data_IF_321522785541
#
_entry.id   IF_321522785541
#
_cell.length_a   1.000
_cell.length_b   1.000
_cell.length_c   1.000
_cell.angle_alpha   90.00
_cell.angle_beta   90.00
_cell.angle_gamma   90.00
#
_symmetry.space_group_name_H-M   'P 1'
#
loop_
_entity.id
_entity.type
_entity.pdbx_description
1 polymer ?
#
# COMPACT_ATOMS: atom_id res chain seq x y z
N UNK A 1 16.18 2.45 -5.52
CA UNK A 1 15.18 2.66 -5.50
C UNK A 1 14.20 1.88 -4.51
N UNK A 2 14.90 0.52 -4.23
CA UNK A 2 14.36 -0.60 -3.34
C UNK A 2 14.18 0.37 -1.82
N UNK A 3 14.89 1.05 -1.28
CA UNK A 3 14.40 2.00 -0.46
C UNK A 3 13.08 2.89 -0.19
N UNK A 4 12.95 3.54 -1.88
CA UNK A 4 11.59 3.97 -1.96
C UNK A 4 10.67 3.15 -2.01
N UNK A 5 10.83 2.15 -2.93
CA UNK A 5 9.49 1.01 -2.66
C UNK A 5 9.50 0.57 -1.32
N UNK A 6 10.15 0.44 -0.36
CA UNK A 6 9.78 0.04 1.29
C UNK A 6 9.19 1.15 1.77
N UNK A 7 9.42 2.34 1.50
CA UNK A 7 8.58 3.82 2.26
C UNK A 7 7.12 3.54 1.60
N UNK A 8 7.01 3.49 0.20
CA UNK A 8 5.67 3.43 -0.43
C UNK A 8 5.02 2.65 0.13
N UNK A 9 5.68 0.92 0.41
CA UNK A 9 4.65 0.11 0.80
C UNK A 9 4.28 -0.03 2.48
N UNK A 10 5.24 0.85 2.85
CA UNK A 10 4.84 0.88 4.59
C UNK A 10 3.77 1.87 4.01
N UNK A 11 3.57 3.07 3.33
CA UNK A 11 2.98 4.27 3.34
C UNK A 11 1.20 3.84 2.73
N UNK A 12 1.81 2.96 1.75
CA UNK A 12 0.45 2.64 0.97
C UNK A 12 -0.27 1.11 2.33
N UNK A 13 -0.17 0.86 3.00
CA UNK A 13 0.03 0.05 3.83
C UNK A 13 -0.82 0.85 5.60
N UNK A 14 -0.39 2.20 5.71
CA UNK A 14 -0.75 2.93 6.38
C UNK A 14 -1.89 3.67 6.14
N UNK A 15 -1.87 3.88 4.99
CA UNK A 15 -3.27 5.12 3.96
C UNK A 15 -4.31 4.17 3.93
N UNK A 16 -3.63 2.67 3.79
CA UNK A 16 -5.63 1.75 3.27
C UNK A 16 -5.86 1.69 4.84
N UNK A 17 -4.90 0.96 5.98
CA UNK A 17 -5.69 1.44 7.29
C UNK A 17 -6.30 2.71 8.13
N UNK A 18 -6.04 3.40 7.46
CA UNK A 18 -6.25 5.18 7.61
C UNK A 18 -8.12 4.91 7.08
N UNK A 19 -8.11 4.70 5.62
CA UNK A 19 -9.18 4.39 5.11
C UNK A 19 -9.86 3.28 5.74
N UNK A 20 -9.58 2.52 6.61
CA UNK A 20 -10.68 1.48 7.25
C UNK A 20 -11.01 2.12 8.36
N UNK A 21 -10.24 2.98 9.21
CA UNK A 21 -10.27 3.58 10.37
C UNK A 21 -11.23 4.59 9.96
N UNK A 22 -11.17 5.48 8.90
CA UNK A 22 -12.34 6.30 8.53
C UNK A 22 -13.66 5.52 8.58
N UNK A 23 -13.92 4.99 7.45
CA UNK A 23 -15.10 3.65 7.61
C UNK A 23 -15.35 2.98 8.73
N UNK A 24 -14.71 2.48 9.95
CA UNK A 24 -15.44 2.09 11.13
C UNK A 24 -15.73 3.16 12.31
N UNK A 25 -14.69 4.14 12.27
CA UNK A 25 -14.80 4.98 13.50
C UNK A 25 -15.49 6.35 13.33
N UNK A 26 -15.24 6.64 12.22
CA UNK A 26 -16.19 8.18 11.35
C UNK A 26 -17.66 7.84 10.92
N UNK A 27 -17.26 6.98 9.92
CA UNK A 27 -18.73 6.76 9.45
C UNK A 27 -19.77 6.72 10.49
N UNK A 28 -20.13 5.89 10.88
CA UNK A 28 -20.70 5.50 12.34
C UNK A 28 -21.64 7.05 12.86
N UNK A 29 -20.64 8.04 13.30
CA UNK A 29 -20.73 9.10 14.28
C UNK A 29 -20.69 9.94 13.65
N UNK A 30 -20.22 10.26 12.22
CA UNK A 30 -20.43 11.52 11.56
C UNK A 30 -20.52 11.20 10.05
N UNK A 31 -21.50 11.53 9.16
CA UNK A 31 -21.24 11.33 7.85
C UNK A 31 -20.94 12.11 7.07
N UNK A 32 -20.75 13.54 7.65
CA UNK A 32 -20.48 14.68 6.73
C UNK A 32 -18.71 14.60 7.45
N UNK A 33 -18.13 14.17 8.01
CA UNK A 33 -16.82 14.35 8.08
C UNK A 33 -16.34 13.21 7.40
N UNK A 34 -17.09 11.64 7.63
CA UNK A 34 -16.44 10.88 6.89
C UNK A 34 -16.30 11.28 5.43
N UNK A 35 -17.28 12.25 4.77
CA UNK A 35 -16.80 12.33 3.06
C UNK A 35 -15.81 13.33 3.33
N UNK A 36 -15.51 14.33 4.21
CA UNK A 36 -14.84 15.07 4.30
C UNK A 36 -13.65 14.89 3.81
N UNK A 37 -13.27 13.68 4.78
CA UNK A 37 -11.88 12.90 5.11
C UNK A 37 -11.68 11.76 3.90
N UNK A 38 -12.71 11.17 3.38
CA UNK A 38 -12.85 10.60 2.59
C UNK A 38 -12.18 10.21 0.99
N UNK A 39 -12.51 11.56 0.54
CA UNK A 39 -11.86 11.91 -0.71
C UNK A 39 -10.52 12.11 -0.51
N UNK A 40 -9.56 12.70 0.44
CA UNK A 40 -8.16 13.21 0.27
C UNK A 40 -7.36 11.95 0.92
N UNK A 41 -8.08 11.19 1.71
CA UNK A 41 -7.00 9.82 1.77
C UNK A 41 -7.75 8.73 1.03
N UNK A 42 -8.52 8.77 0.00
CA UNK A 42 -8.78 7.40 -0.91
C UNK A 42 -7.78 7.86 -2.20
N UNK A 43 -7.75 9.43 -2.08
CA UNK A 43 -6.60 10.36 -3.29
C UNK A 43 -5.43 9.52 -3.04
N UNK A 44 -5.11 9.89 -1.99
CA UNK A 44 -3.64 9.72 -1.51
C UNK A 44 -3.40 7.98 -1.32
N UNK A 45 -4.16 7.44 -1.13
CA UNK A 45 -4.47 5.60 -1.19
C UNK A 45 -4.05 5.41 -2.63
N UNK A 46 -4.66 5.88 -2.94
CA UNK A 46 -5.09 5.65 -5.02
C UNK A 46 -3.82 5.73 -5.64
N UNK A 47 -2.83 6.89 -5.29
CA UNK A 47 -1.94 7.57 -5.85
C UNK A 47 -0.74 6.30 -5.47
N UNK A 48 -0.59 6.29 -3.91
CA UNK A 48 0.73 4.88 -3.59
C UNK A 48 0.55 3.76 -3.87
N UNK A 49 -1.06 3.40 -4.01
CA UNK A 49 -1.32 2.21 -5.09
C UNK A 49 -0.66 2.43 -6.27
N UNK A 50 -0.87 3.48 -6.85
CA UNK A 50 -0.48 3.10 -8.69
C UNK A 50 1.65 3.32 -8.45
N UNK A 51 1.77 4.13 -7.22
CA UNK A 51 3.33 4.35 -7.02
C UNK A 51 3.65 3.18 -7.21
N UNK A 52 3.30 2.20 -5.89
CA UNK A 52 3.49 0.45 -5.25
C UNK A 52 4.02 0.07 -6.31
N UNK A 53 2.83 -0.17 -7.58
CA UNK A 53 2.18 -1.12 -8.79
C UNK A 53 3.86 -0.68 -9.52
N UNK A 54 4.01 0.61 -9.75
CA UNK A 54 5.08 1.02 -10.85
C UNK A 54 6.46 0.84 -10.00
N UNK A 55 6.46 0.91 -9.09
CA UNK A 55 7.68 0.58 -8.90
C UNK A 55 8.37 -0.77 -7.99
N UNK A 56 7.12 -1.92 -7.95
CA UNK A 56 7.05 -3.33 -7.61
C UNK A 56 7.58 -3.56 -9.39
N UNK A 57 7.25 -3.64 -10.43
CA UNK A 57 7.95 -3.50 -11.42
C UNK A 57 9.05 -3.30 -11.97
N UNK A 58 9.74 -1.82 -11.70
CA UNK A 58 11.30 -1.61 -11.45
C UNK A 58 12.28 -2.51 -10.63
N UNK A 59 12.01 -2.75 -9.58
CA UNK A 59 12.50 -3.41 -8.77
C UNK A 59 12.56 -4.86 -8.77
N UNK A 60 11.27 -5.58 -9.40
CA UNK A 60 11.42 -6.98 -9.91
C UNK A 60 12.89 -7.59 -10.53
N UNK A 61 13.91 -7.16 -11.17
CA UNK A 61 14.98 -7.96 -11.71
C UNK A 61 15.75 -7.33 -10.60
N UNK A 62 15.98 -6.50 -9.72
CA UNK A 62 17.09 -6.34 -9.04
C UNK A 62 16.50 -7.11 -7.63
N UNK A 63 15.75 -7.54 -7.22
CA UNK A 63 15.22 -8.15 -6.23
C UNK A 63 14.91 -9.85 -6.64
N UNK A 64 15.31 -10.27 -7.55
CA UNK A 64 15.34 -11.48 -8.17
C UNK A 64 14.49 -12.20 -8.28
N UNK A 65 13.01 -11.12 -8.32
CA UNK A 65 11.79 -11.76 -8.06
C UNK A 65 11.28 -13.30 -9.09
N UNK A 66 10.52 -13.68 -8.54
CA UNK A 66 10.25 -15.26 -9.43
C UNK A 66 8.66 -14.35 -9.72
N UNK A 67 8.34 -14.87 -11.16
CA UNK A 67 7.16 -14.25 -11.67
C UNK A 67 5.91 -14.80 -9.88
N UNK A 68 6.23 -15.73 -9.45
CA UNK A 68 5.39 -16.73 -8.85
C UNK A 68 5.36 -15.15 -7.52
N UNK A 69 6.66 -14.77 -6.95
CA UNK A 69 6.90 -13.64 -6.21
C UNK A 69 5.90 -12.03 -6.51
N UNK A 70 6.67 -12.10 -7.63
CA UNK A 70 5.81 -10.83 -7.88
C UNK A 70 4.45 -10.78 -7.78
N UNK A 71 3.58 -12.01 -8.41
CA UNK A 71 1.96 -12.09 -8.34
C UNK A 71 2.07 -11.70 -6.80
N UNK A 72 2.61 -12.42 -6.17
CA UNK A 72 2.32 -12.16 -4.35
C UNK A 72 2.33 -11.02 -3.53
N UNK A 73 3.52 -9.93 -4.44
CA UNK A 73 3.57 -8.79 -3.95
C UNK A 73 2.71 -8.01 -4.46
N UNK A 74 1.90 -8.00 -5.99
CA UNK A 74 0.62 -7.49 -6.79
C UNK A 74 -0.67 -7.62 -5.89
N UNK A 75 -0.66 -8.90 -5.10
CA UNK A 75 -2.03 -9.21 -4.54
C UNK A 75 -1.77 -8.79 -3.39
N UNK A 76 -0.30 -8.70 -2.59
CA UNK A 76 -0.31 -7.97 -1.36
C UNK A 76 -0.61 -6.71 -1.05
N UNK A 77 -0.69 -5.96 -2.57
CA UNK A 77 -0.83 -4.46 -1.98
C UNK A 77 -2.82 -4.31 -2.25
N UNK A 78 -3.42 -5.33 -2.10
CA UNK A 78 -4.60 -5.45 -2.10
C UNK A 78 -5.45 -5.83 -0.56
N UNK A 79 -4.53 -6.13 0.39
CA UNK A 79 -4.77 -6.41 1.60
C UNK A 79 -3.95 -5.44 2.51
N UNK A 80 -4.64 -4.57 3.58
CA UNK A 80 -4.27 -3.65 4.45
C UNK A 80 -3.15 -3.92 5.12
N UNK A 81 -2.93 -5.47 5.46
CA UNK A 81 -1.74 -5.78 6.02
C UNK A 81 -0.31 -6.67 5.04
N UNK A 82 -0.97 -6.77 4.06
CA UNK A 82 -0.50 -7.36 2.82
C UNK A 82 1.29 -6.83 2.18
N UNK A 83 0.94 -5.49 2.32
CA UNK A 83 2.90 -4.48 2.08
C UNK A 83 3.15 -4.51 3.58
N UNK A 84 2.76 -4.66 4.36
CA UNK A 84 3.90 -4.45 5.59
C UNK A 84 4.61 -6.18 5.22
N UNK A 85 4.00 -7.13 4.75
CA UNK A 85 4.50 -8.13 5.02
C UNK A 85 5.56 -8.51 4.13
N UNK A 86 5.21 -7.90 2.75
CA UNK A 86 5.68 -7.98 1.49
C UNK A 86 7.37 -7.14 1.74
N UNK A 87 7.22 -5.79 2.88
CA UNK A 87 8.35 -5.10 2.96
C UNK A 87 9.16 -5.87 3.64
N UNK A 88 8.57 -6.29 4.90
CA UNK A 88 9.83 -7.65 6.01
C UNK A 88 10.21 -8.46 5.02
N UNK A 89 9.98 -9.66 3.87
CA UNK A 89 10.13 -10.96 3.90
C UNK A 89 10.89 -10.61 2.30
N UNK A 90 10.24 -9.69 1.40
CA UNK A 90 10.90 -10.12 -0.29
C UNK A 90 11.39 -8.83 -0.56
N UNK A 91 11.88 -7.78 0.13
CA UNK A 91 12.87 -6.44 0.16
C UNK A 91 13.71 -6.66 0.78
N UNK A 92 14.96 -7.07 -0.12
CA UNK A 92 15.80 -7.57 0.24
C UNK A 92 17.39 -6.08 -0.04
N UNK A 93 18.03 -5.91 0.80
CA UNK A 93 18.79 -4.67 0.72
C UNK A 93 18.38 -3.30 0.49
N UNK A 94 17.60 -3.16 1.63
CA UNK A 94 16.72 -1.73 1.24
C UNK A 94 17.96 -0.45 1.92
#
# INVERSE_FOLDING_TARGET
>A
MTKIFKFTAILEGISYLVLFANMLLVKPNNMILYKKLLYPIGMAHGVLFIGYVILAFLIKKSQNWSLKDFFIVQIASLLPFGTFYIEKKYVKNA
#
